data_IF_545705744827
#
_entry.id   IF_545705744827
#
_cell.length_a   1.000
_cell.length_b   1.000
_cell.length_c   1.000
_cell.angle_alpha   90.00
_cell.angle_beta   90.00
_cell.angle_gamma   90.00
#
_symmetry.space_group_name_H-M   'P 1'
#
loop_
_entity.id
_entity.type
_entity.pdbx_description
1 polymer ?
#
# COMPACT_ATOMS: atom_id res chain seq x y z
N UNK A 1 -2.88 15.46 -7.75
CA UNK A 1 -3.41 14.03 -8.12
C UNK A 1 -4.50 13.60 -6.91
N UNK A 2 -5.74 13.05 -7.17
CA UNK A 2 -6.45 12.55 -6.06
C UNK A 2 -5.91 10.98 -6.27
N UNK A 3 -6.25 9.92 -5.16
CA UNK A 3 -6.15 8.71 -5.08
C UNK A 3 -7.66 8.74 -4.34
N UNK A 4 -8.67 7.82 -4.80
CA UNK A 4 -10.04 7.17 -4.18
C UNK A 4 -9.59 6.35 -3.19
N UNK A 5 -9.96 6.14 -2.06
CA UNK A 5 -9.78 5.14 -1.09
C UNK A 5 -10.69 3.84 -0.53
N UNK A 6 -10.69 2.87 -0.36
CA UNK A 6 -11.82 2.14 0.33
C UNK A 6 -11.10 0.41 0.71
N UNK A 7 -10.71 0.36 1.91
CA UNK A 7 -9.92 -0.63 2.34
C UNK A 7 -10.29 -1.32 3.55
N UNK A 8 -11.63 -1.01 4.25
CA UNK A 8 -12.61 -1.96 5.05
C UNK A 8 -12.97 -3.06 4.44
N UNK A 9 -12.66 -4.07 5.31
CA UNK A 9 -13.56 -5.70 5.29
C UNK A 9 -15.20 -5.50 5.49
N UNK A 10 -15.78 -6.18 5.19
CA UNK A 10 -17.22 -6.40 5.54
C UNK A 10 -17.40 -6.44 6.67
N UNK A 11 -16.87 -6.96 7.96
CA UNK A 11 -16.74 -6.65 9.39
C UNK A 11 -16.39 -4.98 9.60
N UNK A 12 -15.33 -5.16 9.26
CA UNK A 12 -14.92 -3.73 9.77
C UNK A 12 -15.79 -2.29 9.07
N UNK A 13 -16.74 -2.41 8.27
CA UNK A 13 -17.73 -1.69 7.90
C UNK A 13 -18.66 -1.98 8.72
N UNK A 14 -19.04 -3.40 9.09
CA UNK A 14 -20.37 -3.52 9.85
C UNK A 14 -21.35 -4.39 8.69
N UNK A 15 -20.97 -4.44 8.06
CA UNK A 15 -21.73 -4.54 6.35
C UNK A 15 -21.96 -6.27 6.13
N UNK A 16 -22.84 -6.85 5.38
CA UNK A 16 -22.23 -8.29 4.44
C UNK A 16 -21.75 -8.23 3.51
N UNK A 17 -20.86 -9.60 3.42
CA UNK A 17 -19.94 -9.51 2.04
C UNK A 17 -20.67 -8.98 0.81
N UNK A 18 -21.57 -9.20 0.68
CA UNK A 18 -22.18 -8.31 -0.83
C UNK A 18 -22.66 -7.17 -1.04
N UNK A 19 -22.85 -6.42 0.60
CA UNK A 19 -23.43 -5.24 0.91
C UNK A 19 -21.59 -4.51 0.68
N UNK A 20 -20.85 -5.32 1.24
CA UNK A 20 -19.34 -4.60 1.09
C UNK A 20 -19.11 -4.32 0.14
N UNK A 21 -19.04 -4.98 -0.93
CA UNK A 21 -18.96 -5.38 -2.30
C UNK A 21 -19.69 -4.23 -3.02
N UNK A 22 -20.94 -4.18 -2.69
CA UNK A 22 -21.22 -3.12 -3.49
C UNK A 22 -20.86 -1.93 -3.22
N UNK A 23 -20.85 -1.30 -2.09
CA UNK A 23 -19.86 -0.09 -1.46
C UNK A 23 -18.68 0.09 -2.40
N UNK A 24 -18.05 -0.80 -2.53
CA UNK A 24 -16.65 -0.95 -3.30
C UNK A 24 -16.52 -0.75 -4.74
N UNK A 25 -17.83 -0.70 -5.33
CA UNK A 25 -18.41 -0.58 -6.78
C UNK A 25 -18.61 0.94 -6.82
N UNK A 26 -19.46 1.35 -5.43
CA UNK A 26 -19.63 2.84 -5.99
C UNK A 26 -18.28 3.79 -5.73
N UNK A 27 -17.11 2.91 -5.00
CA UNK A 27 -16.02 4.04 -5.03
C UNK A 27 -15.46 3.83 -6.30
N UNK A 28 -15.13 2.19 -6.92
CA UNK A 28 -15.09 2.60 -8.39
C UNK A 28 -15.48 3.53 -9.27
N UNK A 29 -16.79 3.47 -9.47
CA UNK A 29 -17.62 4.20 -10.62
C UNK A 29 -17.60 5.29 -10.23
N UNK A 30 -17.48 6.10 -8.84
CA UNK A 30 -16.77 7.27 -8.45
C UNK A 30 -15.68 7.69 -9.09
N UNK A 31 -14.64 7.37 -9.09
CA UNK A 31 -13.35 6.94 -9.06
C UNK A 31 -13.77 7.48 -10.86
N UNK A 32 -14.08 6.69 -11.56
CA UNK A 32 -14.22 6.62 -13.18
C UNK A 32 -14.87 8.23 -13.19
N UNK A 33 -15.77 8.54 -12.99
CA UNK A 33 -16.67 9.43 -13.32
C UNK A 33 -16.20 11.09 -12.89
N UNK A 34 -15.20 10.73 -11.68
CA UNK A 34 -14.89 12.04 -11.53
C UNK A 34 -13.22 12.23 -11.83
N UNK A 35 -12.68 10.86 -12.95
CA UNK A 35 -11.69 10.97 -13.70
C UNK A 35 -10.47 11.03 -12.51
N UNK A 36 -10.37 10.24 -11.24
CA UNK A 36 -9.36 9.78 -9.90
C UNK A 36 -8.41 9.51 -10.55
N UNK A 37 -6.96 9.83 -10.49
CA UNK A 37 -5.71 9.18 -10.76
C UNK A 37 -5.63 7.55 -10.64
N UNK A 38 -6.11 7.30 -9.29
CA UNK A 38 -6.24 6.06 -8.71
C UNK A 38 -7.31 5.60 -7.76
N UNK A 39 -7.57 4.37 -7.67
CA UNK A 39 -8.34 3.57 -7.09
C UNK A 39 -7.54 2.81 -5.45
N UNK A 40 -7.42 3.09 -4.72
CA UNK A 40 -7.28 1.97 -3.67
C UNK A 40 -7.83 0.68 -2.93
N UNK A 41 -8.14 -0.04 -3.34
CA UNK A 41 -8.93 -1.07 -2.57
C UNK A 41 -7.81 -2.34 -1.66
N UNK A 42 -8.52 -3.72 -1.47
CA UNK A 42 -8.04 -4.88 -0.78
C UNK A 42 -7.79 -5.51 -2.60
N UNK A 43 -7.27 -6.55 -2.13
CA UNK A 43 -6.69 -7.60 -3.13
C UNK A 43 -8.24 -8.41 -3.90
N UNK A 44 -8.93 -8.85 -3.05
CA UNK A 44 -10.14 -9.14 -3.52
C UNK A 44 -10.55 -8.70 -4.26
N UNK A 45 -10.22 -7.09 -4.65
CA UNK A 45 -11.62 -6.40 -5.12
C UNK A 45 -10.71 -6.16 -6.65
N UNK A 46 -9.50 -6.31 -7.09
CA UNK A 46 -8.85 -5.93 -7.97
C UNK A 46 -9.33 -6.41 -9.70
N UNK A 47 -9.71 -7.73 -9.82
CA UNK A 47 -10.10 -8.16 -10.63
C UNK A 47 -12.00 -7.46 -10.66
N UNK A 48 -12.49 -7.49 -9.81
CA UNK A 48 -13.47 -6.38 -10.25
C UNK A 48 -13.42 -5.24 -10.23
N UNK A 49 -12.39 -4.50 -10.09
CA UNK A 49 -11.60 -3.27 -10.73
C UNK A 49 -11.51 -2.99 -11.67
N UNK A 50 -11.01 -4.14 -12.31
CA UNK A 50 -9.95 -3.99 -13.43
C UNK A 50 -11.41 -4.63 -14.49
N UNK A 51 -12.46 -5.36 -14.09
CA UNK A 51 -13.28 -5.27 -15.33
C UNK A 51 -14.21 -4.07 -15.49
N UNK A 52 -14.76 -3.53 -14.30
CA UNK A 52 -15.30 -2.26 -14.52
C UNK A 52 -14.69 -0.86 -15.28
N UNK A 53 -13.27 -0.96 -15.04
CA UNK A 53 -12.82 -0.28 -15.57
C UNK A 53 -12.39 -0.30 -17.05
N UNK A 54 -12.38 -1.28 -17.24
CA UNK A 54 -11.84 -1.84 -18.91
C UNK A 54 -13.31 -1.40 -19.90
N UNK A 55 -14.56 -2.29 -19.06
CA UNK A 55 -15.62 -1.57 -19.63
C UNK A 55 -16.35 -0.18 -19.59
N UNK A 56 -15.68 0.46 -19.57
CA UNK A 56 -15.87 1.76 -18.56
C UNK A 56 -15.17 2.76 -19.85
N UNK A 57 -13.75 1.90 -20.48
CA UNK A 57 -12.81 2.78 -21.06
C UNK A 57 -11.88 3.57 -20.48
N UNK A 58 -12.03 3.77 -19.19
CA UNK A 58 -11.38 4.56 -18.22
C UNK A 58 -9.54 3.76 -18.06
N UNK A 59 -9.02 5.59 -17.63
CA UNK A 59 -7.89 5.34 -17.71
C UNK A 59 -7.32 5.29 -16.26
N UNK A 60 -8.22 5.02 -15.18
CA UNK A 60 -8.53 4.88 -13.59
C UNK A 60 -7.34 3.91 -13.58
N UNK A 61 -6.35 4.04 -12.82
CA UNK A 61 -5.11 3.00 -12.06
C UNK A 61 -5.85 2.47 -10.84
N UNK A 62 -5.40 1.12 -10.93
CA UNK A 62 -5.67 0.46 -9.59
C UNK A 62 -4.81 0.16 -8.56
N UNK A 63 -4.54 0.93 -7.34
CA UNK A 63 -3.90 0.49 -6.28
C UNK A 63 -4.09 -0.64 -5.60
N UNK A 64 -3.39 -1.31 -4.91
CA UNK A 64 -3.62 -2.55 -3.69
C UNK A 64 -2.61 -2.54 -2.69
N UNK A 65 -3.20 -3.14 -1.61
CA UNK A 65 -2.08 -3.18 -0.61
C UNK A 65 -2.01 -4.11 -0.39
N UNK A 66 -0.72 -4.72 0.21
CA UNK A 66 0.18 -6.06 0.34
C UNK A 66 0.65 -5.72 1.82
N UNK A 67 -0.05 -7.64 2.65
CA UNK A 67 0.39 -7.79 3.64
C UNK A 67 0.11 -6.33 4.57
N UNK A 68 -1.43 -6.49 4.52
CA UNK A 68 -2.26 -5.16 5.09
C UNK A 68 -3.47 -5.52 6.15
N UNK A 69 -3.57 -5.27 7.18
CA UNK A 69 -2.66 -3.81 7.76
C UNK A 69 -1.35 -3.81 8.61
N UNK A 70 -0.82 -5.56 8.85
CA UNK A 70 0.43 -5.32 9.67
C UNK A 70 1.54 -5.29 9.24
N UNK A 71 1.95 -6.13 8.41
CA UNK A 71 3.05 -6.00 7.60
C UNK A 71 4.20 -6.86 7.99
N UNK A 72 4.16 -8.09 9.19
CA UNK A 72 4.21 -9.00 9.83
C UNK A 72 4.10 -10.43 9.09
N UNK A 73 4.04 -10.59 7.53
CA UNK A 73 3.63 -12.12 6.79
C UNK A 73 5.35 -12.38 6.34
N UNK A 74 5.57 -13.24 6.15
CA UNK A 74 6.77 -13.62 5.59
C UNK A 74 7.02 -13.11 4.73
N UNK A 75 8.21 -12.69 3.85
CA UNK A 75 8.70 -12.31 2.76
C UNK A 75 7.96 -13.12 1.23
N UNK A 76 7.73 -14.37 1.79
CA UNK A 76 6.94 -15.50 0.54
C UNK A 76 6.29 -15.46 0.66
N UNK A 77 5.00 -15.18 1.58
CA UNK A 77 3.46 -14.28 1.62
C UNK A 77 3.38 -12.97 0.83
N UNK A 78 4.44 -12.42 1.08
CA UNK A 78 4.06 -10.91 0.37
C UNK A 78 4.95 -11.14 -1.17
N UNK A 79 5.02 -11.93 -1.39
CA UNK A 79 5.92 -12.09 -2.50
C UNK A 79 4.62 -12.83 -3.33
N UNK A 80 4.12 -13.59 -2.76
CA UNK A 80 3.14 -14.43 -3.42
C UNK A 80 1.78 -13.33 -3.75
N UNK A 81 1.11 -12.56 -2.23
CA UNK A 81 -0.07 -11.71 -2.43
C UNK A 81 0.50 -10.90 -3.72
N UNK A 82 1.74 -9.96 -3.98
CA UNK A 82 2.02 -9.22 -5.09
C UNK A 82 1.94 -9.43 -6.03
N UNK A 83 2.20 -10.84 -6.41
CA UNK A 83 2.89 -11.82 -7.52
C UNK A 83 1.08 -12.09 -7.94
N UNK A 84 0.21 -12.03 -7.01
CA UNK A 84 -1.59 -12.51 -7.55
C UNK A 84 -2.14 -10.67 -7.87
N UNK A 85 -1.85 -9.73 -6.97
CA UNK A 85 -2.30 -8.48 -7.14
C UNK A 85 -1.67 -8.31 -8.66
N UNK A 86 -0.72 -8.47 -9.02
CA UNK A 86 -0.06 -8.10 -10.59
C UNK A 86 -1.50 -8.80 -11.77
N UNK A 87 -1.41 -10.41 -11.63
CA UNK A 87 -2.15 -11.23 -12.11
C UNK A 87 -3.52 -9.97 -12.26
N UNK A 88 -4.21 -10.06 -11.36
CA UNK A 88 -5.49 -9.89 -11.19
C UNK A 88 -5.63 -7.93 -11.64
N UNK A 89 -4.30 -7.20 -12.44
CA UNK A 89 -4.28 -6.12 -12.67
C UNK A 89 -4.13 -5.12 -12.14
N UNK A 90 -3.43 -5.22 -10.82
CA UNK A 90 -3.10 -4.08 -10.15
C UNK A 90 -1.78 -2.99 -10.86
N UNK A 91 -1.94 -1.60 -10.98
CA UNK A 91 -0.55 -0.77 -11.21
C UNK A 91 -0.45 -0.02 -10.10
N UNK A 92 -0.59 0.26 -9.06
CA UNK A 92 0.09 0.47 -8.23
C UNK A 92 0.44 -0.86 -6.76
N UNK A 93 1.10 -0.98 -5.64
CA UNK A 93 1.41 -2.03 -5.00
C UNK A 93 2.04 -1.19 -3.44
N UNK A 94 0.93 -1.50 -2.57
CA UNK A 94 1.41 -0.63 -1.64
C UNK A 94 1.56 -1.67 -0.54
N UNK A 95 3.03 -2.22 -0.05
CA UNK A 95 3.56 -3.21 0.67
C UNK A 95 3.44 -2.21 2.25
N UNK A 96 2.98 -2.89 3.52
CA UNK A 96 3.43 -2.59 4.66
C UNK A 96 4.14 -2.81 5.14
N UNK A 97 5.73 -2.00 5.33
CA UNK A 97 6.74 -2.48 6.26
C UNK A 97 6.69 -3.25 7.31
N UNK A 98 7.01 -4.64 7.73
CA UNK A 98 7.00 -4.87 9.18
C UNK A 98 8.23 -3.98 9.88
N UNK A 99 7.00 -3.25 10.52
CA UNK A 99 7.63 -2.00 11.18
C UNK A 99 8.02 -2.74 13.14
N UNK A 100 7.25 -3.63 13.44
CA UNK A 100 7.74 -4.13 14.22
C UNK A 100 8.65 -4.99 14.24
N UNK A 101 9.23 -6.12 13.40
CA UNK A 101 10.26 -6.26 13.41
C UNK A 101 11.62 -5.04 13.16
N UNK A 102 11.02 -4.31 12.69
CA UNK A 102 12.08 -2.92 12.63
C UNK A 102 12.76 -2.13 14.22
N UNK A 103 11.12 -2.07 14.57
CA UNK A 103 11.85 -1.32 16.29
C UNK A 103 12.04 -2.79 17.49
N UNK A 104 12.14 -3.92 16.73
CA UNK A 104 12.97 -5.05 17.64
C UNK A 104 14.17 -4.91 16.91
N UNK A 105 14.86 -4.28 16.18
CA UNK A 105 16.01 -3.90 15.52
C UNK A 105 16.42 -5.38 14.52
N UNK A 106 15.31 -5.69 13.79
CA UNK A 106 15.45 -6.54 12.87
C UNK A 106 15.50 -6.12 11.66
N UNK A 107 16.75 -5.59 11.40
CA UNK A 107 16.96 -4.34 10.46
C UNK A 107 17.09 -5.01 8.87
N UNK A 108 17.75 -5.95 9.41
CA UNK A 108 18.31 -7.17 7.78
C UNK A 108 17.04 -7.29 6.99
N UNK A 109 16.61 -8.17 7.99
CA UNK A 109 15.05 -8.74 7.23
C UNK A 109 14.54 -7.69 6.75
N UNK A 110 13.91 -6.63 7.23
CA UNK A 110 13.07 -5.09 6.83
C UNK A 110 14.23 -4.63 5.56
N UNK A 111 15.21 -4.54 5.57
CA UNK A 111 16.13 -4.39 4.09
C UNK A 111 15.75 -5.16 3.29
N UNK A 112 15.78 -6.79 3.26
CA UNK A 112 15.78 -7.50 2.52
C UNK A 112 14.34 -7.74 2.08
N UNK A 113 13.18 -7.22 2.54
CA UNK A 113 11.70 -7.39 2.77
C UNK A 113 11.58 -6.12 1.05
N UNK A 114 12.30 -4.72 1.99
CA UNK A 114 12.28 -3.59 1.01
C UNK A 114 13.20 -3.80 -0.87
N UNK A 115 13.68 -5.07 -0.70
CA UNK A 115 14.91 -5.06 -1.61
C UNK A 115 13.43 -5.40 -2.58
N UNK A 116 13.48 -7.31 -2.32
CA UNK A 116 13.07 -8.38 -2.94
C UNK A 116 11.60 -7.56 -3.31
N UNK A 117 10.98 -7.16 -2.74
CA UNK A 117 9.57 -6.65 -2.78
C UNK A 117 9.56 -5.62 -4.10
N UNK A 118 10.38 -4.97 -3.83
CA UNK A 118 10.48 -3.57 -4.67
C UNK A 118 11.12 -3.91 -5.82
N UNK A 119 12.20 -4.60 -6.20
CA UNK A 119 12.28 -5.25 -6.83
C UNK A 119 11.69 -6.23 -7.78
N UNK A 120 10.84 -7.08 -7.51
CA UNK A 120 9.48 -7.55 -7.83
C UNK A 120 8.20 -6.78 -8.32
N UNK A 121 7.40 -5.65 -7.99
CA UNK A 121 7.29 -4.61 -8.91
C UNK A 121 7.79 -3.74 -9.88
N UNK A 122 8.79 -3.06 -9.70
CA UNK A 122 9.52 -2.56 -10.61
C UNK A 122 9.88 -3.54 -11.70
N UNK A 123 10.14 -4.89 -11.77
CA UNK A 123 9.78 -5.60 -12.70
C UNK A 123 9.20 -5.94 -13.56
N UNK A 124 7.97 -5.78 -12.66
CA UNK A 124 6.42 -5.87 -13.66
C UNK A 124 6.12 -4.59 -13.62
N UNK A 125 6.38 -3.41 -14.10
CA UNK A 125 6.67 -1.88 -14.46
C UNK A 125 5.42 -1.39 -13.58
N UNK A 126 5.21 -1.64 -12.31
CA UNK A 126 4.46 -1.42 -11.57
C UNK A 126 4.98 -0.14 -10.65
N UNK A 127 4.23 0.67 -9.75
CA UNK A 127 4.71 1.49 -8.88
C UNK A 127 4.67 0.72 -7.41
N UNK A 128 5.29 1.22 -6.93
CA UNK A 128 5.45 0.75 -5.67
C UNK A 128 5.80 1.60 -4.31
N UNK A 129 4.73 1.20 -3.17
CA UNK A 129 4.53 2.46 -2.18
C UNK A 129 5.47 1.78 -1.06
N UNK A 130 5.71 2.13 -0.34
CA UNK A 130 6.61 1.54 1.12
C UNK A 130 5.51 1.82 2.16
N UNK A 131 4.49 1.83 2.91
CA UNK A 131 3.55 1.99 4.14
C UNK A 131 4.68 1.76 5.49
N UNK A 132 5.08 2.80 5.83
CA UNK A 132 5.98 2.60 7.19
C UNK A 132 4.97 2.50 8.40
N UNK A 133 3.56 2.93 8.70
CA UNK A 133 3.10 3.18 10.03
C UNK A 133 3.56 3.90 10.80
N UNK A 134 3.64 5.38 10.21
CA UNK A 134 4.20 6.21 11.80
C UNK A 134 3.37 6.22 12.96
N UNK A 135 2.14 5.97 12.71
CA UNK A 135 1.48 5.83 14.56
C UNK A 135 2.32 4.63 15.19
N UNK A 136 2.87 3.68 14.93
CA UNK A 136 3.46 2.81 15.64
C UNK A 136 4.77 3.00 15.55
N UNK A 137 5.54 4.05 15.50
CA UNK A 137 6.83 4.54 15.30
C UNK A 137 6.95 6.07 16.35
N UNK A 138 8.06 5.91 16.62
CA UNK A 138 8.65 7.70 17.32
C UNK A 138 9.31 8.44 15.77
N UNK A 139 9.22 9.68 16.13
CA UNK A 139 10.43 10.40 15.25
C UNK A 139 11.60 10.01 14.63
N UNK A 140 12.81 9.21 15.85
CA UNK A 140 13.61 9.08 15.20
C UNK A 140 13.52 7.74 14.42
N UNK A 141 12.53 6.60 14.85
CA UNK A 141 12.15 5.47 14.19
C UNK A 141 11.52 5.66 12.44
N UNK A 142 10.97 6.83 12.23
CA UNK A 142 10.55 7.45 11.19
C UNK A 142 11.38 7.73 10.31
N UNK A 143 12.04 8.11 10.65
CA UNK A 143 13.62 8.91 10.16
C UNK A 143 14.00 7.72 9.73
N UNK A 144 14.76 6.57 10.60
CA UNK A 144 15.24 5.53 9.99
C UNK A 144 14.85 5.19 9.46
N UNK A 145 13.49 4.59 9.34
CA UNK A 145 13.48 4.12 8.62
C UNK A 145 12.80 4.28 7.22
N UNK A 146 12.40 5.30 7.10
CA UNK A 146 12.55 5.79 5.55
C UNK A 146 13.87 6.52 5.10
N UNK A 147 15.03 6.42 5.95
CA UNK A 147 16.41 6.59 4.96
C UNK A 147 16.60 5.26 4.91
N UNK A 148 16.27 4.12 5.54
CA UNK A 148 16.63 2.76 5.15
C UNK A 148 15.86 2.40 3.75
N UNK A 149 14.63 2.70 3.38
CA UNK A 149 13.52 2.75 2.31
C UNK A 149 14.29 3.06 1.58
N UNK A 150 15.02 4.88 1.54
CA UNK A 150 15.82 5.81 0.50
C UNK A 150 17.17 4.93 0.10
N UNK A 151 17.79 4.39 1.57
CA UNK A 151 19.23 4.15 0.73
C UNK A 151 19.03 2.43 0.30
N UNK A 152 17.98 1.62 0.43
CA UNK A 152 17.83 0.60 -0.66
C UNK A 152 17.87 0.88 -1.71
N UNK A 153 16.67 1.74 -2.17
CA UNK A 153 16.44 2.06 -3.75
C UNK A 153 17.53 2.65 -3.81
N UNK A 154 18.10 4.02 -3.82
CA UNK A 154 19.31 4.40 -4.04
C UNK A 154 20.37 3.09 -4.66
N UNK A 155 20.65 2.69 -3.81
CA UNK A 155 21.91 1.59 -3.84
C UNK A 155 21.72 0.08 -5.13
N UNK A 156 20.67 -0.11 -5.10
CA UNK A 156 19.94 -1.31 -6.00
C UNK A 156 19.33 -1.01 -6.96
N UNK A 157 18.86 0.01 -7.63
CA UNK A 157 18.06 0.53 -8.23
C UNK A 157 18.63 1.57 -9.82
N UNK A 158 18.27 1.94 -10.82
CA UNK A 158 18.57 2.59 -11.57
C UNK A 158 17.67 4.08 -11.28
N UNK A 159 18.59 5.05 -11.46
CA UNK A 159 18.15 6.58 -10.72
C UNK A 159 16.32 6.74 -11.68
N UNK A 160 15.88 6.00 -13.11
CA UNK A 160 14.93 6.70 -13.88
C UNK A 160 13.82 5.66 -13.28
N UNK A 161 14.33 4.55 -12.15
CA UNK A 161 13.52 3.72 -11.58
C UNK A 161 12.50 4.58 -9.89
N UNK A 162 13.39 5.40 -9.58
CA UNK A 162 13.13 6.47 -8.35
C UNK A 162 11.77 6.76 -8.15
N UNK A 163 11.29 7.58 -9.50
CA UNK A 163 9.95 8.09 -9.35
C UNK A 163 8.73 6.90 -9.42
N UNK A 164 8.87 5.75 -9.15
CA UNK A 164 8.17 4.93 -9.38
C UNK A 164 7.63 3.94 -8.16
N UNK A 165 8.60 4.46 -6.68
CA UNK A 165 8.98 3.83 -5.86
C UNK A 165 8.73 5.17 -4.32
N UNK A 166 7.77 4.89 -3.38
CA UNK A 166 7.60 5.76 -2.66
C UNK A 166 7.44 5.58 -1.10
N UNK A 167 6.81 6.38 -0.19
CA UNK A 167 7.14 6.36 1.28
C UNK A 167 5.47 6.81 1.60
N UNK A 168 4.79 5.52 1.69
CA UNK A 168 3.57 6.00 2.40
C UNK A 168 3.84 5.98 4.06
N UNK A 169 2.88 7.32 4.87
CA UNK A 169 2.96 7.42 6.27
C UNK A 169 2.23 6.42 7.04
N UNK A 170 1.17 5.67 6.05
CA UNK A 170 0.13 5.04 7.53
C UNK A 170 -0.66 4.50 6.60
N UNK A 171 -1.10 3.06 7.30
CA UNK A 171 -2.43 2.30 6.88
C UNK A 171 -4.00 3.04 7.13
N UNK A 172 -3.83 3.53 8.31
CA UNK A 172 -4.83 4.38 8.64
C UNK A 172 -6.07 3.19 9.78
N UNK A 173 -5.39 2.22 9.50
CA UNK A 173 -6.02 1.12 11.12
C UNK A 173 -5.45 0.39 11.82
N UNK A 174 -4.04 1.69 11.97
CA UNK A 174 -3.36 1.17 13.54
C UNK A 174 -4.31 1.42 14.68
N UNK A 175 -4.07 0.73 15.74
CA UNK A 175 -4.96 1.62 16.99
C UNK A 175 -4.20 1.39 18.01
N UNK A 176 -4.25 3.41 18.16
CA UNK A 176 -3.49 3.98 18.69
C UNK A 176 -3.82 4.08 20.54
N UNK A 177 -3.41 4.45 21.22
CA UNK A 177 -3.80 4.42 22.53
C UNK A 177 -4.32 6.35 22.67
N UNK A 178 -5.54 6.07 24.09
CA UNK A 178 -5.91 7.50 24.19
C UNK A 178 -6.20 8.40 23.07
N UNK A 179 -6.89 7.40 21.74
CA UNK A 179 -7.30 8.45 20.66
C UNK A 179 -6.70 9.20 19.69
N UNK A 180 -5.17 9.01 20.08
CA UNK A 180 -4.12 9.83 18.93
C UNK A 180 -4.44 9.50 17.68
N UNK A 181 -4.05 10.46 16.72
CA UNK A 181 -3.86 10.07 15.23
C UNK A 181 -3.45 9.19 14.85
N UNK A 182 -3.99 8.45 14.61
CA UNK A 182 -3.21 6.92 13.66
C UNK A 182 -3.13 7.28 11.64
N UNK A 183 -3.03 8.59 11.58
CA UNK A 183 -2.74 8.54 10.03
C UNK A 183 -1.22 9.95 10.33
N UNK A 184 -1.03 10.55 9.12
CA UNK A 184 0.07 11.33 8.91
C UNK A 184 -0.22 12.98 9.57
N UNK A 185 0.81 13.43 10.55
CA UNK A 185 0.41 14.43 11.28
C UNK A 185 1.37 15.36 10.54
N UNK A 186 1.38 16.71 10.63
CA UNK A 186 2.67 17.82 10.35
C UNK A 186 3.63 17.65 10.70
N UNK A 187 3.78 17.38 12.00
CA UNK A 187 5.38 17.22 12.70
C UNK A 187 6.03 15.60 11.82
N UNK A 188 5.32 15.11 11.50
CA UNK A 188 5.61 13.40 10.98
C UNK A 188 5.74 13.52 9.91
N UNK A 189 5.62 14.81 8.49
CA UNK A 189 5.67 14.28 7.43
C UNK A 189 6.69 15.96 6.86
N UNK A 190 7.27 16.81 7.77
CA UNK A 190 8.39 17.73 8.16
C UNK A 190 9.35 17.36 8.43
#
# INVERSE_FOLDING_TARGET
>A
YLDSTYLKTAAQAGLSVDENILVTKGFIQEAIEERFKLIMIRPDMVCLAKKMITEANSTLQIGTVIDFPQGESSLEEKLAEAIQAIQDGADDLDFVCNYEAFKNGNVDLVKEEILTCTQLGLANKKVVKWIIEIAALNDKQIIQLSSLIKNVIVSNFEQELFPKVFVKSSTGFYKTENNLPNGATIPAIT
#
